data_IF_862424835056
#
_entry.id   IF_862424835056
#
_cell.length_a   1.000
_cell.length_b   1.000
_cell.length_c   1.000
_cell.angle_alpha   90.00
_cell.angle_beta   90.00
_cell.angle_gamma   90.00
#
_symmetry.space_group_name_H-M   'P 1'
#
loop_
_entity.id
_entity.type
_entity.pdbx_description
1 polymer ?
#
# COMPACT_ATOMS: atom_id res chain seq x y z
N UNK A 1 -7.21 -16.96 -3.03
CA UNK A 1 -6.21 -16.47 -2.41
C UNK A 1 -5.94 -14.91 -3.16
N UNK A 2 -6.10 -14.88 -4.12
CA UNK A 2 -6.11 -13.80 -4.87
C UNK A 2 -5.80 -12.28 -4.64
N UNK A 3 -7.13 -12.24 -4.70
CA UNK A 3 -8.21 -10.51 -4.78
C UNK A 3 -7.77 -9.97 -3.26
N UNK A 4 -7.96 -10.66 -1.94
CA UNK A 4 -7.78 -9.78 -0.63
C UNK A 4 -6.61 -9.48 -0.52
N UNK A 5 -5.32 -10.29 -1.10
CA UNK A 5 -3.90 -10.10 -1.21
C UNK A 5 -3.73 -8.73 -2.38
N UNK A 6 -4.27 -8.40 -3.23
CA UNK A 6 -3.91 -7.44 -4.45
C UNK A 6 -4.30 -6.20 -3.72
N UNK A 7 -5.57 -6.40 -2.79
CA UNK A 7 -6.50 -5.06 -2.57
C UNK A 7 -5.53 -4.03 -1.51
N UNK A 8 -5.09 -4.91 -0.08
CA UNK A 8 -3.88 -4.77 0.47
C UNK A 8 -2.69 -3.92 -0.21
N UNK A 9 -2.14 -5.03 -0.71
CA UNK A 9 -1.21 -4.09 -1.46
C UNK A 9 -1.26 -2.78 -2.22
N UNK A 10 -2.34 -2.69 -2.64
CA UNK A 10 -2.66 -1.32 -3.34
C UNK A 10 -2.82 -0.03 -2.55
N UNK A 11 -2.88 -0.53 -1.41
CA UNK A 11 -2.92 0.72 0.08
C UNK A 11 -2.28 0.53 0.30
N UNK A 12 -1.10 -0.26 0.65
CA UNK A 12 0.62 0.53 0.62
C UNK A 12 1.17 0.98 -0.54
N UNK A 13 1.03 0.81 -1.71
CA UNK A 13 1.70 1.65 -2.28
C UNK A 13 1.07 3.37 -2.44
N UNK A 14 -0.17 3.15 -2.11
CA UNK A 14 -0.81 4.37 -1.92
C UNK A 14 -0.32 5.28 -0.39
N UNK A 15 0.11 4.49 0.33
CA UNK A 15 0.73 5.08 1.86
C UNK A 15 1.86 5.42 1.11
N UNK A 16 2.91 4.73 0.91
CA UNK A 16 4.30 5.03 0.51
C UNK A 16 3.82 6.45 -0.75
N UNK A 17 3.49 6.28 -1.63
CA UNK A 17 3.63 7.51 -2.75
C UNK A 17 2.77 8.98 -1.62
N UNK A 18 1.60 8.83 -0.66
CA UNK A 18 1.56 10.14 0.11
C UNK A 18 3.15 10.51 0.98
N UNK A 19 3.63 9.27 1.70
CA UNK A 19 4.81 9.40 2.61
C UNK A 19 6.13 10.01 1.63
N UNK A 20 6.02 9.71 0.62
CA UNK A 20 7.32 10.32 -0.56
C UNK A 20 6.51 11.61 -0.67
N UNK A 21 5.63 11.84 -1.01
CA UNK A 21 5.05 13.38 -0.82
C UNK A 21 5.19 14.46 -0.17
N UNK A 22 4.62 13.93 1.14
CA UNK A 22 5.14 14.52 2.30
C UNK A 22 6.89 14.65 2.40
N UNK A 23 7.54 14.08 1.98
CA UNK A 23 8.89 14.14 2.04
C UNK A 23 9.40 15.13 1.30
N UNK A 24 8.49 15.73 0.23
CA UNK A 24 8.58 16.77 -0.46
C UNK A 24 9.63 16.55 -1.69
N UNK A 25 8.88 15.24 -2.28
CA UNK A 25 9.26 14.81 -3.75
C UNK A 25 9.31 15.50 -4.71
N UNK A 26 8.13 16.44 -4.46
CA UNK A 26 7.74 17.33 -5.83
C UNK A 26 8.51 18.52 -5.86
N UNK A 27 9.76 18.81 -4.56
CA UNK A 27 11.02 19.73 -5.06
C UNK A 27 12.66 19.10 -5.19
N UNK A 28 12.51 17.97 -5.23
CA UNK A 28 13.49 17.68 -5.90
C UNK A 28 13.89 17.92 -7.35
N UNK A 29 15.23 18.20 -7.84
CA UNK A 29 15.22 18.42 -9.18
C UNK A 29 16.02 17.18 -9.63
N UNK A 30 16.76 16.46 -9.21
CA UNK A 30 17.43 15.27 -10.04
C UNK A 30 16.62 13.78 -10.00
N UNK A 31 16.55 13.25 -11.01
CA UNK A 31 15.58 12.22 -10.83
C UNK A 31 16.27 11.48 -10.04
N UNK A 32 17.25 11.13 -10.77
CA UNK A 32 18.24 9.52 -9.48
C UNK A 32 17.90 9.91 -8.13
N UNK A 33 18.21 11.57 -7.33
CA UNK A 33 17.55 11.36 -6.04
C UNK A 33 16.51 10.96 -6.10
N UNK A 34 15.51 11.63 -6.46
CA UNK A 34 14.01 11.16 -6.39
C UNK A 34 13.88 9.66 -6.61
N UNK A 35 14.05 8.75 -7.60
CA UNK A 35 14.31 7.80 -7.62
C UNK A 35 15.07 7.01 -6.39
N UNK A 36 15.68 7.57 -5.69
CA UNK A 36 16.33 6.79 -4.40
C UNK A 36 15.77 6.98 -3.51
N UNK A 37 14.98 8.48 -3.43
CA UNK A 37 13.73 8.62 -2.12
C UNK A 37 13.09 7.93 -2.35
N UNK A 38 12.19 7.88 -3.27
CA UNK A 38 11.28 6.84 -3.54
C UNK A 38 11.25 5.76 -3.38
N UNK A 39 13.17 4.65 -3.94
CA UNK A 39 13.05 3.40 -3.47
C UNK A 39 12.81 3.48 -2.09
N UNK A 40 13.59 3.85 -1.29
CA UNK A 40 13.82 3.80 0.27
C UNK A 40 12.47 4.56 1.10
N UNK A 41 11.90 5.12 0.47
CA UNK A 41 10.25 4.94 1.10
C UNK A 41 9.04 3.90 0.78
N UNK A 42 9.36 3.44 -0.01
CA UNK A 42 8.25 2.87 -0.80
C UNK A 42 9.22 1.49 0.17
N UNK A 43 10.24 0.75 0.24
CA UNK A 43 10.87 -0.05 0.78
C UNK A 43 10.81 -0.11 2.04
N UNK A 44 10.53 1.10 2.83
CA UNK A 44 10.91 1.35 3.92
C UNK A 44 8.93 1.32 4.38
N UNK A 45 8.17 1.41 3.54
CA UNK A 45 6.45 1.30 3.59
C UNK A 45 6.41 0.01 3.89
N UNK A 46 6.77 -0.98 2.70
CA UNK A 46 6.69 -2.27 2.27
C UNK A 46 7.44 -3.10 3.29
N UNK A 47 8.29 -3.02 4.01
CA UNK A 47 8.86 -3.87 5.25
C UNK A 47 7.89 -3.64 6.12
N UNK A 48 7.67 -1.82 6.67
CA UNK A 48 7.25 -1.61 7.93
C UNK A 48 5.70 -2.36 8.37
N UNK A 49 4.67 -2.68 6.94
CA UNK A 49 3.39 -3.22 6.56
C UNK A 49 3.50 -4.68 6.58
N UNK A 50 4.41 -5.41 6.42
CA UNK A 50 4.61 -6.87 6.41
C UNK A 50 5.24 -6.99 7.57
N UNK A 51 5.97 -6.11 8.51
CA UNK A 51 6.29 -6.71 9.82
C UNK A 51 4.92 -6.53 10.40
N UNK A 52 4.29 -5.43 10.67
CA UNK A 52 2.78 -5.33 11.44
C UNK A 52 2.06 -6.30 10.94
N UNK A 53 1.83 -6.80 9.97
CA UNK A 53 0.77 -7.91 9.39
C UNK A 53 1.29 -9.27 10.14
N UNK A 54 2.42 -9.55 9.83
CA UNK A 54 3.60 -10.86 10.12
C UNK A 54 3.20 -10.92 11.70
N UNK A 55 3.61 -9.58 12.67
CA UNK A 55 3.95 -9.84 14.39
C UNK A 55 2.59 -9.64 14.75
N UNK A 56 1.97 -8.47 14.37
CA UNK A 56 0.15 -8.46 15.15
C UNK A 56 -0.90 -9.51 14.78
N UNK A 57 -0.93 -9.40 12.90
CA UNK A 57 -1.92 -10.18 12.65
C UNK A 57 -2.06 -11.48 12.24
N UNK A 58 -0.42 -12.14 12.25
CA UNK A 58 -0.26 -13.52 11.75
C UNK A 58 -0.36 -13.94 10.38
N UNK A 59 -0.42 -12.92 9.36
CA UNK A 59 -0.34 -12.73 8.43
C UNK A 59 0.61 -12.76 7.12
N UNK A 60 0.90 -13.49 6.52
CA UNK A 60 1.53 -12.56 4.97
C UNK A 60 0.76 -12.88 4.29
N UNK A 61 0.73 -11.45 3.44
CA UNK A 61 0.49 -11.34 2.11
C UNK A 61 1.38 -11.53 0.90
N UNK A 62 2.56 -11.79 1.00
CA UNK A 62 3.28 -12.29 0.15
C UNK A 62 5.04 -12.81 0.82
N UNK A 63 5.39 -13.26 -0.05
CA UNK A 63 6.62 -13.74 0.76
C UNK A 63 7.94 -13.73 -0.80
N UNK A 64 9.46 -13.07 -0.36
CA UNK A 64 10.11 -13.10 -1.19
C UNK A 64 11.49 -13.51 -0.82
N UNK A 65 11.14 -14.63 -0.09
CA UNK A 65 12.55 -15.63 0.53
C UNK A 65 12.87 -16.90 -0.91
N UNK A 66 12.23 -16.96 -2.05
CA UNK A 66 12.65 -17.26 -3.15
C UNK A 66 13.58 -16.67 -4.23
N UNK A 67 14.08 -15.31 -3.65
CA UNK A 67 15.09 -14.60 -4.09
C UNK A 67 15.91 -14.01 -3.56
N UNK A 68 17.64 -14.34 -4.30
CA UNK A 68 18.70 -14.41 -3.98
C UNK A 68 18.96 -13.11 -2.87
N UNK A 69 18.15 -12.04 -3.12
CA UNK A 69 18.79 -10.44 -2.79
C UNK A 69 17.47 -10.31 -1.56
N UNK A 70 16.64 -11.25 -0.83
CA UNK A 70 15.98 -10.80 0.20
C UNK A 70 16.43 -10.30 1.31
N UNK A 71 15.45 -9.70 2.13
CA UNK A 71 15.47 -9.56 3.29
C UNK A 71 14.55 -9.56 4.17
N UNK A 72 14.39 -10.59 4.92
CA UNK A 72 13.29 -12.09 5.61
C UNK A 72 12.58 -11.87 4.71
N UNK A 73 12.58 -12.27 3.82
CA UNK A 73 11.02 -12.83 2.60
C UNK A 73 10.43 -11.74 2.44
N UNK A 74 10.67 -10.37 3.45
CA UNK A 74 9.45 -9.03 3.43
C UNK A 74 10.04 -8.40 1.87
N UNK A 75 11.37 -8.14 1.69
CA UNK A 75 11.86 -7.12 0.60
C UNK A 75 12.60 -7.48 0.09
N UNK A 76 12.94 -7.23 -1.28
CA UNK A 76 14.02 -7.73 -2.46
C UNK A 76 14.43 -6.73 -3.43
N UNK A 77 15.70 -6.74 -3.07
CA UNK A 77 16.51 -5.49 -3.95
C UNK A 77 15.51 -4.69 -5.08
N UNK A 78 16.04 -6.16 -6.16
CA UNK A 78 15.14 -5.79 -7.70
C UNK A 78 13.53 -5.16 -7.58
N UNK A 79 12.93 -5.29 -6.60
CA UNK A 79 11.46 -4.60 -6.68
C UNK A 79 11.80 -3.48 -5.79
N UNK A 80 12.81 -2.79 -4.89
CA UNK A 80 13.44 -1.62 -4.50
C UNK A 80 13.26 -0.95 -4.85
N UNK A 81 14.58 -1.24 -6.11
CA UNK A 81 14.56 -0.23 -7.47
C UNK A 81 14.06 -0.07 -8.49
N UNK A 82 13.22 -1.11 -8.71
CA UNK A 82 11.96 -0.62 -9.79
C UNK A 82 10.49 0.23 -9.05
N UNK A 83 10.47 -0.24 -7.58
CA UNK A 83 9.56 1.37 -7.33
C UNK A 83 9.82 2.89 -6.90
N UNK A 84 11.65 2.24 -7.22
CA UNK A 84 12.07 3.49 -6.90
C UNK A 84 12.36 4.58 -8.48
N UNK A 85 12.31 3.94 -9.91
CA UNK A 85 11.95 4.21 -10.54
C UNK A 85 11.05 4.60 -11.22
N UNK A 86 9.98 3.38 -11.03
CA UNK A 86 8.23 4.11 -10.96
C UNK A 86 7.72 5.33 -10.37
N UNK A 87 8.06 5.24 -9.24
CA UNK A 87 7.87 6.33 -7.96
C UNK A 87 7.85 7.74 -8.76
N UNK A 88 9.38 7.14 -9.08
CA UNK A 88 10.26 8.92 -9.53
C UNK A 88 9.69 8.96 -10.88
N UNK A 89 8.75 8.37 -11.52
CA UNK A 89 8.20 8.63 -13.35
C UNK A 89 6.78 9.21 -12.62
N UNK A 90 6.17 8.30 -11.70
CA UNK A 90 5.06 8.98 -11.19
C UNK A 90 4.89 10.49 -10.96
N UNK A 91 5.79 10.30 -9.35
CA UNK A 91 5.71 11.72 -9.60
C UNK A 91 6.04 12.98 -10.28
N UNK A 92 7.09 12.85 -11.12
CA UNK A 92 7.16 13.28 -12.57
C UNK A 92 5.79 13.82 -13.76
N UNK A 93 5.58 12.94 -13.80
CA UNK A 93 4.22 12.71 -14.76
C UNK A 93 3.06 12.62 -14.40
N UNK A 94 2.76 11.67 -13.10
CA UNK A 94 1.63 11.43 -13.20
C UNK A 94 1.09 12.38 -12.07
N UNK A 95 1.54 12.58 -11.59
CA UNK A 95 1.59 13.66 -10.12
C UNK A 95 1.02 15.33 -10.13
N UNK A 96 1.40 15.89 -11.17
CA UNK A 96 0.77 17.18 -11.62
C UNK A 96 -0.23 17.24 -12.18
N UNK A 97 -0.57 16.16 -12.79
CA UNK A 97 -2.16 16.26 -13.76
C UNK A 97 -2.90 15.49 -12.57
N UNK A 98 -2.85 14.54 -11.34
CA UNK A 98 -3.85 14.44 -10.45
C UNK A 98 -3.47 15.12 -9.22
N UNK A 99 -2.59 16.42 -8.85
CA UNK A 99 -2.60 17.31 -8.30
C UNK A 99 -4.04 18.37 -8.90
N UNK A 100 -3.83 19.12 -10.05
CA UNK A 100 -4.91 19.56 -10.68
C UNK A 100 -5.87 18.92 -10.95
N UNK A 101 -6.31 17.29 -10.88
CA UNK A 101 -7.39 17.02 -11.04
C UNK A 101 -8.31 17.19 -9.23
N UNK A 102 -7.17 17.44 -8.54
CA UNK A 102 -7.55 17.24 -6.88
C UNK A 102 -7.75 18.25 -6.54
N UNK A 103 -7.21 19.62 -6.88
CA UNK A 103 -7.45 20.76 -6.69
C UNK A 103 -9.25 21.40 -7.10
N UNK A 104 -9.96 20.65 -7.86
CA UNK A 104 -11.55 20.86 -7.80
C UNK A 104 -12.44 20.32 -6.69
N UNK A 105 -11.55 19.14 -5.99
CA UNK A 105 -12.35 18.38 -4.81
C UNK A 105 -12.73 19.07 -3.90
N UNK A 106 -14.06 19.36 -3.37
CA UNK A 106 -13.90 20.10 -2.00
C UNK A 106 -13.34 19.33 -1.08
N UNK A 107 -13.08 19.91 0.08
CA UNK A 107 -12.31 19.01 1.13
C UNK A 107 -13.12 18.38 2.23
N UNK A 108 -15.03 18.44 2.05
CA UNK A 108 -15.62 17.41 2.36
C UNK A 108 -15.40 16.18 2.01
N UNK A 109 -15.55 16.18 0.30
CA UNK A 109 -15.51 15.19 -0.06
C UNK A 109 -13.95 14.37 0.04
N UNK A 110 -13.19 14.58 0.05
CA UNK A 110 -11.66 14.07 0.48
C UNK A 110 -11.76 13.92 2.20
N UNK A 111 -12.53 14.34 2.88
CA UNK A 111 -12.46 13.60 4.67
C UNK A 111 -13.63 13.05 4.43
N UNK A 112 -14.46 12.33 3.61
CA UNK A 112 -15.52 11.66 3.55
C UNK A 112 -14.34 10.43 3.49
N UNK A 113 -14.20 10.36 2.28
CA UNK A 113 -13.55 9.57 1.50
C UNK A 113 -12.14 8.50 2.81
N UNK A 114 -11.67 9.45 3.01
CA UNK A 114 -10.67 9.14 4.08
C UNK A 114 -11.32 8.61 5.18
N UNK A 115 -11.95 8.88 6.02
CA UNK A 115 -13.13 8.04 7.01
C UNK A 115 -13.68 6.87 6.24
N UNK A 116 -14.67 7.19 5.23
CA UNK A 116 -14.50 5.49 4.76
C UNK A 116 -13.13 4.93 4.57
N UNK A 117 -12.72 4.82 4.02
CA UNK A 117 -11.39 4.44 4.25
C UNK A 117 -10.20 3.94 5.56
N UNK A 118 -10.82 4.74 6.46
CA UNK A 118 -10.17 4.49 7.75
C UNK A 118 -11.38 3.27 8.37
N UNK A 119 -12.17 3.28 8.22
CA UNK A 119 -13.22 2.36 9.08
C UNK A 119 -13.69 1.13 8.45
N UNK A 120 -13.06 1.17 6.70
CA UNK A 120 -12.51 -0.16 6.34
C UNK A 120 -11.34 -1.02 6.23
N UNK A 121 -10.13 -0.15 6.91
CA UNK A 121 -9.15 -0.16 7.62
C UNK A 121 -9.44 -0.85 8.43
N UNK A 122 -9.94 -0.17 9.83
CA UNK A 122 -10.06 -0.95 11.07
C UNK A 122 -11.15 -2.22 11.18
N UNK A 123 -12.54 -2.32 10.39
CA UNK A 123 -13.22 -3.29 10.01
C UNK A 123 -12.37 -4.50 9.55
N UNK A 124 -11.62 -4.54 8.82
CA UNK A 124 -10.29 -5.66 8.09
C UNK A 124 -9.58 -5.82 9.32
N UNK A 125 -8.78 -5.12 9.82
CA UNK A 125 -8.24 -5.53 10.89
C UNK A 125 -8.98 -6.17 12.19
N UNK A 126 -10.29 -5.46 12.58
CA UNK A 126 -10.86 -6.16 13.42
C UNK A 126 -11.63 -7.76 12.85
N UNK A 127 -11.91 -8.44 11.67
CA UNK A 127 -11.83 -9.16 10.89
C UNK A 127 -10.69 -10.10 11.18
N UNK A 128 -9.54 -9.47 10.90
CA UNK A 128 -8.20 -10.38 10.68
C UNK A 128 -8.17 -10.79 12.53
N UNK A 129 -8.12 -9.83 13.09
CA UNK A 129 -7.70 -10.39 14.68
C UNK A 129 -8.97 -11.21 15.13
N UNK A 130 -9.98 -11.29 14.51
CA UNK A 130 -10.86 -12.40 15.15
C UNK A 130 -11.19 -13.38 14.66
N UNK A 131 -10.53 -13.91 13.05
CA UNK A 131 -11.13 -14.38 12.81
C UNK A 131 -9.64 -15.72 11.77
N UNK A 132 -9.03 -14.61 12.00
CA UNK A 132 -7.34 -15.11 10.84
C UNK A 132 -7.27 -15.74 10.06
N UNK A 133 -8.35 -15.11 9.21
CA UNK A 133 -8.59 -15.75 7.81
C UNK A 133 -8.77 -14.63 6.83
N UNK A 134 -8.20 -14.18 6.08
CA UNK A 134 -7.32 -13.60 4.75
C UNK A 134 -8.73 -13.49 3.81
N UNK A 135 -8.87 -14.94 3.81
CA UNK A 135 -10.62 -15.10 2.54
C UNK A 135 -11.77 -14.59 3.18
N UNK A 136 -12.46 -14.20 4.32
CA UNK A 136 -13.01 -13.78 4.47
C UNK A 136 -13.32 -12.17 4.64
N UNK A 137 -12.42 -11.83 3.95
CA UNK A 137 -12.24 -10.60 3.64
C UNK A 137 -12.67 -10.66 2.15
N UNK A 138 -12.76 -11.36 1.25
CA UNK A 138 -13.15 -11.45 0.59
C UNK A 138 -14.92 -11.13 -0.32
N UNK A 139 -14.97 -10.14 -0.64
CA UNK A 139 -16.64 -9.66 -1.00
C UNK A 139 -17.16 -11.06 -1.31
N UNK A 140 -16.62 -11.55 -2.18
CA UNK A 140 -17.50 -13.02 -2.56
C UNK A 140 -17.65 -14.09 -1.54
N UNK A 141 -17.20 -14.16 -0.37
CA UNK A 141 -17.38 -15.29 0.18
C UNK A 141 -18.34 -14.52 1.50
N UNK A 142 -18.12 -13.29 2.07
CA UNK A 142 -18.74 -12.50 2.72
C UNK A 142 -20.48 -13.18 2.28
N UNK A 143 -21.01 -13.08 1.10
CA UNK A 143 -22.10 -13.03 0.57
C UNK A 143 -22.78 -14.55 0.78
N UNK A 144 -21.61 -15.81 1.11
CA UNK A 144 -21.70 -16.90 0.95
C UNK A 144 -22.20 -17.24 2.38
N UNK A 145 -21.60 -16.54 3.03
CA UNK A 145 -21.89 -17.03 4.73
C UNK A 145 -23.49 -16.47 5.55
N UNK A 146 -23.85 -15.44 4.64
CA UNK A 146 -25.36 -14.94 4.72
C UNK A 146 -26.32 -14.98 4.14
N UNK A 147 -26.03 -16.34 3.11
CA UNK A 147 -27.06 -16.93 2.74
C UNK A 147 -26.85 -18.83 3.66
N UNK A 148 -26.37 -19.11 4.01
CA UNK A 148 -26.64 -20.61 4.59
C UNK A 148 -27.02 -19.89 6.27
N UNK A 149 -27.55 -19.40 6.64
CA UNK A 149 -27.78 -18.74 8.17
C UNK A 149 -29.28 -18.60 7.60
#
# INVERSE_FOLDING_TARGET
SSAASDVNKRQVYGLAMCAVLALGADRIGPLWELALLCSITATTAEYAVHLFCDAVLGVRFWDYSATKTDVNGRICLPFSLAWGVLGALAVRLVQPALAALAAGIPSAVTNTVLLCLGIDALWSTGVLLRWGDIDLLAPSRLRRKYRTA
#
